data_IF_661948404002
#
_entry.id   IF_661948404002
#
_cell.length_a   1.000
_cell.length_b   1.000
_cell.length_c   1.000
_cell.angle_alpha   90.00
_cell.angle_beta   90.00
_cell.angle_gamma   90.00
#
_symmetry.space_group_name_H-M   'P 1'
#
loop_
_entity.id
_entity.type
_entity.pdbx_description
1 polymer ?
#
# COMPACT_ATOMS: atom_id res chain seq x y z
N UNK A 1 -0.11 -23.18 -3.75
CA UNK A 1 -1.06 -23.02 -5.03
C UNK A 1 -1.47 -23.61 -5.82
N UNK A 2 -0.55 -23.99 -7.08
CA UNK A 2 -0.66 -25.09 -7.89
C UNK A 2 -1.60 -26.10 -7.35
N UNK A 3 -0.85 -26.78 -6.52
CA UNK A 3 -0.97 -27.95 -5.63
C UNK A 3 -2.63 -27.87 -5.45
N UNK A 4 -3.09 -26.98 -4.37
CA UNK A 4 -4.46 -26.82 -4.79
C UNK A 4 -5.38 -26.92 -5.98
N UNK A 5 -5.40 -25.75 -7.07
CA UNK A 5 -5.78 -26.16 -8.35
C UNK A 5 -6.02 -26.91 -8.85
N UNK A 6 -4.60 -27.90 -8.97
CA UNK A 6 -4.85 -29.49 -9.38
C UNK A 6 -5.45 -30.82 -8.27
N UNK A 7 -5.80 -30.40 -7.08
CA UNK A 7 -6.36 -30.93 -6.48
C UNK A 7 -7.84 -30.29 -6.57
N UNK A 8 -8.62 -29.07 -7.08
CA UNK A 8 -9.55 -28.68 -7.29
C UNK A 8 -10.04 -28.96 -8.27
N UNK A 9 -9.31 -28.85 -9.55
CA UNK A 9 -9.47 -29.26 -10.75
C UNK A 9 -8.45 -30.22 -11.45
N UNK A 10 -9.10 -31.38 -11.06
CA UNK A 10 -8.20 -32.83 -11.71
C UNK A 10 -8.60 -33.21 -12.65
N UNK A 11 -9.52 -32.91 -13.47
CA UNK A 11 -9.92 -33.39 -14.72
C UNK A 11 -9.62 -32.39 -15.87
N UNK A 12 -9.27 -31.28 -15.43
CA UNK A 12 -9.15 -29.83 -16.80
C UNK A 12 -7.26 -30.32 -17.11
N UNK A 13 -7.25 -30.11 -18.36
CA UNK A 13 -6.10 -30.53 -18.88
C UNK A 13 -5.12 -29.33 -19.33
N UNK A 14 -6.18 -28.14 -18.81
CA UNK A 14 -5.62 -26.62 -18.03
C UNK A 14 -4.62 -26.57 -16.78
N UNK A 15 -5.19 -27.35 -15.87
CA UNK A 15 -4.84 -27.11 -14.72
C UNK A 15 -3.51 -28.40 -14.40
N UNK A 16 -3.55 -29.47 -15.27
CA UNK A 16 -2.79 -30.59 -15.39
C UNK A 16 -1.48 -29.88 -15.75
N UNK A 17 -1.38 -29.07 -17.45
CA UNK A 17 -0.60 -28.59 -17.75
C UNK A 17 0.12 -26.88 -17.20
N UNK A 18 -0.47 -26.51 -16.44
CA UNK A 18 0.13 -25.68 -16.09
C UNK A 18 1.45 -25.08 -15.47
N UNK A 19 2.05 -24.71 -15.85
CA UNK A 19 2.96 -24.08 -15.20
C UNK A 19 3.40 -23.37 -14.48
N UNK A 20 3.93 -22.76 -12.94
CA UNK A 20 3.93 -22.32 -11.86
C UNK A 20 3.87 -20.88 -12.49
N UNK A 21 5.39 -20.47 -13.16
CA UNK A 21 5.51 -19.26 -13.79
C UNK A 21 4.23 -18.27 -14.78
N UNK A 22 3.39 -18.84 -15.64
CA UNK A 22 2.06 -19.12 -16.46
C UNK A 22 1.32 -18.50 -15.54
N UNK A 23 1.08 -18.81 -14.16
CA UNK A 23 0.05 -18.29 -13.22
C UNK A 23 -0.35 -16.87 -13.17
N UNK A 24 -0.92 -16.25 -13.18
CA UNK A 24 -1.71 -14.53 -13.24
C UNK A 24 -2.74 -14.25 -12.55
N UNK A 25 -3.23 -13.11 -11.92
CA UNK A 25 -4.40 -12.84 -11.93
C UNK A 25 -5.26 -11.73 -11.97
N UNK A 26 -6.64 -11.25 -12.64
CA UNK A 26 -7.31 -10.48 -12.47
C UNK A 26 -8.25 -9.85 -12.17
N UNK A 27 -8.77 -9.08 -11.94
CA UNK A 27 -9.79 -8.66 -11.49
C UNK A 27 -11.06 -7.72 -12.64
N UNK A 28 -12.14 -7.86 -13.15
CA UNK A 28 -12.45 -7.23 -13.73
C UNK A 28 -11.97 -6.62 -15.12
N UNK A 29 -10.96 -7.83 -15.87
CA UNK A 29 -10.28 -7.33 -17.05
C UNK A 29 -8.59 -6.59 -16.69
N UNK A 30 -8.43 -6.42 -15.43
CA UNK A 30 -7.07 -5.38 -14.80
C UNK A 30 -6.37 -6.48 -14.05
N UNK A 31 -5.11 -6.04 -14.64
CA UNK A 31 -4.14 -7.34 -14.38
C UNK A 31 -4.23 -6.59 -12.80
N UNK A 32 -3.43 -7.52 -11.78
CA UNK A 32 -3.32 -7.60 -10.29
C UNK A 32 -1.64 -8.03 -10.31
N UNK A 33 -1.17 -6.69 -9.88
CA UNK A 33 0.94 -7.13 -9.65
C UNK A 33 0.60 -7.24 -8.38
N UNK A 34 1.37 -8.46 -8.40
CA UNK A 34 1.31 -9.40 -7.10
C UNK A 34 2.69 -8.56 -6.00
N UNK A 35 3.04 -7.98 -6.24
CA UNK A 35 3.91 -6.77 -5.79
C UNK A 35 3.74 -5.61 -5.09
N UNK A 36 2.03 -5.54 -5.39
CA UNK A 36 1.87 -4.63 -4.64
C UNK A 36 0.50 -5.41 -3.29
N UNK A 37 0.89 -4.65 -2.04
CA UNK A 37 -0.36 -5.04 -1.13
C UNK A 37 -1.84 -5.68 -1.20
N UNK A 38 -1.76 -6.74 -1.35
CA UNK A 38 -3.49 -7.60 -1.21
C UNK A 38 -4.56 -6.54 -0.82
N UNK A 39 -3.99 -5.43 0.66
CA UNK A 39 -5.22 -5.19 0.60
C UNK A 39 -5.28 -3.43 -0.28
N UNK A 40 -4.16 -3.10 -0.36
CA UNK A 40 -4.34 -2.29 -1.06
C UNK A 40 -4.82 -1.97 -2.72
N UNK A 41 -4.19 -3.50 -3.55
CA UNK A 41 -5.20 -3.97 -4.59
C UNK A 41 -6.36 -3.49 -4.75
N UNK A 42 -7.11 -4.37 -3.95
CA UNK A 42 -8.43 -4.47 -2.99
C UNK A 42 -9.07 -2.79 -3.21
N UNK A 43 -8.15 -2.21 -2.49
CA UNK A 43 -9.10 -0.49 -2.06
C UNK A 43 -8.56 0.40 -3.65
N UNK A 44 -7.81 -0.25 -4.76
CA UNK A 44 -7.67 0.86 -5.88
C UNK A 44 -8.71 0.19 -6.99
N UNK A 45 -9.66 -1.45 -6.29
CA UNK A 45 -11.05 -1.16 -7.17
C UNK A 45 -12.31 -0.84 -6.43
N UNK A 46 -12.17 -0.57 -5.11
CA UNK A 46 -13.34 -0.04 -4.27
C UNK A 46 -13.83 1.10 -5.32
N UNK A 47 -15.12 1.15 -5.60
CA UNK A 47 -16.03 2.16 -6.10
C UNK A 47 -16.49 3.09 -5.15
N UNK A 48 -16.26 4.51 -5.02
CA UNK A 48 -16.61 5.24 -4.39
C UNK A 48 -18.49 5.66 -4.62
N UNK A 49 -19.45 5.02 -4.08
CA UNK A 49 -20.78 5.63 -4.33
C UNK A 49 -20.64 6.91 -3.97
N UNK A 50 -20.86 7.87 -5.42
CA UNK A 50 -21.47 9.42 -5.24
C UNK A 50 -22.51 9.69 -4.20
N UNK A 51 -23.35 8.38 -3.83
CA UNK A 51 -24.50 8.98 -3.11
C UNK A 51 -24.51 8.76 -1.75
N UNK A 52 -25.01 10.51 -1.41
CA UNK A 52 -24.83 10.89 0.08
C UNK A 52 -26.29 10.32 0.79
N UNK A 53 -25.81 9.24 1.16
CA UNK A 53 -26.90 8.28 1.58
C UNK A 53 -26.28 7.71 3.08
N UNK A 54 -26.01 8.10 4.25
CA UNK A 54 -25.90 7.60 5.64
C UNK A 54 -26.26 6.21 5.85
N UNK A 55 -25.45 5.05 5.66
CA UNK A 55 -26.20 3.62 6.24
C UNK A 55 -26.77 4.05 7.46
N UNK A 56 -27.73 3.41 7.71
CA UNK A 56 -28.22 3.41 9.19
C UNK A 56 -27.09 3.17 10.34
N UNK A 57 -27.55 3.41 11.82
CA UNK A 57 -26.65 4.11 12.56
C UNK A 57 -25.94 2.35 13.50
N UNK A 58 -26.09 1.53 12.72
CA UNK A 58 -25.74 0.21 13.02
C UNK A 58 -24.96 -0.69 12.08
N UNK A 59 -23.68 -0.72 12.54
CA UNK A 59 -22.75 -1.33 11.83
C UNK A 59 -21.69 -0.36 10.66
N UNK A 60 -20.37 0.00 10.42
CA UNK A 60 -20.17 1.30 9.60
C UNK A 60 -19.33 -0.01 8.19
N UNK A 61 -20.95 0.11 7.22
CA UNK A 61 -20.43 -0.96 6.24
C UNK A 61 -19.97 0.25 5.24
N UNK A 62 -18.64 -0.02 4.73
CA UNK A 62 -18.23 0.97 3.77
C UNK A 62 -19.19 0.93 2.27
N UNK A 63 -19.99 2.03 2.20
CA UNK A 63 -20.71 2.27 1.26
C UNK A 63 -20.29 2.71 -0.42
N UNK A 64 -20.13 1.10 -0.93
CA UNK A 64 -18.56 1.36 -1.92
C UNK A 64 -17.73 0.20 -2.37
N UNK A 65 -17.35 -0.62 -0.95
CA UNK A 65 -16.84 -1.82 -1.15
C UNK A 65 -17.13 -2.61 -2.41
N UNK A 66 -16.16 -3.41 -3.08
CA UNK A 66 -16.52 -4.18 -4.22
C UNK A 66 -17.58 -5.11 -3.12
N UNK A 67 -18.24 -6.18 -4.01
CA UNK A 67 -18.81 -7.06 -3.74
C UNK A 67 -18.10 -7.92 -3.02
N UNK A 68 -18.26 -8.70 -2.03
CA UNK A 68 -17.52 -9.41 -1.18
C UNK A 68 -18.19 -11.31 -1.50
N UNK A 69 -17.17 -12.32 -2.01
CA UNK A 69 -15.91 -12.31 -1.63
C UNK A 69 -15.70 -11.67 -2.92
N UNK A 70 -14.21 -10.80 -2.76
CA UNK A 70 -13.30 -9.80 -3.98
C UNK A 70 -13.14 -11.21 -5.02
N UNK A 71 -13.78 -10.97 -6.24
CA UNK A 71 -13.99 -12.04 -7.31
C UNK A 71 -12.70 -11.76 -8.54
N UNK A 72 -11.62 -12.42 -7.90
CA UNK A 72 -10.38 -12.84 -8.73
C UNK A 72 -10.57 -13.65 -9.24
N UNK A 73 -9.96 -13.67 -11.00
CA UNK A 73 -9.54 -14.51 -11.87
C UNK A 73 -8.55 -14.94 -11.82
N UNK A 74 -8.24 -16.20 -12.10
CA UNK A 74 -6.95 -17.12 -12.02
C UNK A 74 -6.76 -17.38 -14.14
N UNK A 75 -5.59 -17.03 -14.69
CA UNK A 75 -5.15 -17.19 -15.27
C UNK A 75 -3.58 -18.04 -15.30
N UNK A 76 -3.97 -19.57 -16.21
CA UNK A 76 -2.65 -20.34 -16.26
C UNK A 76 -1.93 -20.28 -17.46
N UNK A 77 -2.40 -19.44 -18.18
CA UNK A 77 -1.70 -19.26 -19.73
C UNK A 77 -2.14 -17.92 -19.97
N UNK A 78 -0.86 -17.77 -20.72
CA UNK A 78 -0.69 -16.09 -21.41
C UNK A 78 -0.64 -15.13 -20.63
N UNK A 79 0.75 -15.44 -19.90
CA UNK A 79 1.21 -14.74 -18.85
C UNK A 79 1.48 -12.72 -19.52
N UNK A 80 1.22 -12.04 -18.99
CA UNK A 80 1.50 -10.79 -20.05
C UNK A 80 2.67 -9.88 -19.23
N UNK A 81 3.74 -10.46 -20.03
CA UNK A 81 5.43 -10.41 -20.08
C UNK A 81 5.71 -8.70 -20.15
N UNK A 82 4.60 -8.32 -21.16
CA UNK A 82 4.96 -6.96 -20.81
C UNK A 82 4.55 -5.90 -19.92
N UNK A 83 3.24 -6.08 -18.21
CA UNK A 83 2.95 -5.66 -18.00
C UNK A 83 2.77 -6.08 -16.80
N UNK A 84 3.75 -7.38 -16.46
CA UNK A 84 3.65 -8.12 -14.58
C UNK A 84 5.45 -8.21 -14.83
N UNK A 85 5.78 -8.05 -13.81
CA UNK A 85 6.86 -8.96 -12.98
C UNK A 85 6.79 -10.69 -13.10
N UNK A 86 8.04 -11.01 -13.98
CA UNK A 86 7.69 -12.59 -13.53
C UNK A 86 7.14 -13.12 -12.33
N UNK A 87 6.45 -14.24 -12.30
CA UNK A 87 5.78 -14.86 -11.36
C UNK A 87 6.77 -14.91 -9.97
N UNK A 88 6.39 -14.67 -9.00
CA UNK A 88 7.81 -14.66 -7.68
C UNK A 88 7.97 -16.26 -7.43
N UNK A 89 9.25 -16.21 -7.03
CA UNK A 89 9.84 -17.15 -5.84
C UNK A 89 9.79 -16.57 -4.68
N UNK A 90 9.76 -17.43 -3.50
CA UNK A 90 10.07 -17.14 -2.27
C UNK A 90 11.33 -16.07 -2.08
N UNK A 91 12.63 -16.73 -2.59
CA UNK A 91 13.52 -16.01 -2.45
C UNK A 91 13.47 -14.54 -3.40
N UNK A 92 12.62 -14.24 -4.55
CA UNK A 92 12.32 -12.64 -4.77
C UNK A 92 11.27 -12.03 -3.96
N UNK A 93 10.56 -12.64 -3.53
CA UNK A 93 9.43 -11.87 -2.64
C UNK A 93 10.52 -11.21 -1.09
N UNK A 94 11.02 -12.37 -0.72
CA UNK A 94 12.04 -11.71 0.07
C UNK A 94 12.93 -11.01 -0.38
N UNK A 95 13.36 -10.78 -1.35
CA UNK A 95 14.51 -9.67 -1.86
C UNK A 95 13.62 -8.36 -2.22
N UNK A 96 12.59 -8.34 -2.79
CA UNK A 96 11.62 -7.01 -2.90
C UNK A 96 11.10 -6.75 -1.30
N UNK A 97 10.79 -7.45 -0.46
CA UNK A 97 10.47 -6.91 0.76
C UNK A 97 11.45 -6.28 1.50
N UNK A 98 12.95 -6.82 1.46
CA UNK A 98 13.85 -5.75 1.58
C UNK A 98 14.44 -4.63 0.98
N UNK A 99 14.17 -4.69 -0.33
CA UNK A 99 14.04 -3.61 -0.84
C UNK A 99 13.65 -2.35 -0.75
N UNK A 100 12.37 -2.79 -0.21
CA UNK A 100 11.07 -1.64 -0.27
C UNK A 100 11.59 -0.70 1.05
N UNK A 101 11.65 -2.13 2.50
CA UNK A 101 11.95 -1.51 3.77
C UNK A 101 13.53 -0.52 3.57
N UNK A 102 14.13 -1.01 2.75
CA UNK A 102 15.79 -0.33 2.59
C UNK A 102 15.41 1.23 2.05
N UNK A 103 14.25 1.35 1.23
CA UNK A 103 13.67 2.06 0.46
C UNK A 103 13.12 2.99 1.21
N UNK A 104 12.58 2.80 2.10
CA UNK A 104 11.57 3.60 3.47
C UNK A 104 12.82 3.89 3.84
N UNK A 105 13.34 3.24 4.09
CA UNK A 105 14.38 3.78 5.48
C UNK A 105 15.44 4.49 4.95
N UNK A 106 15.71 4.05 3.81
CA UNK A 106 16.40 6.06 3.16
C UNK A 106 15.68 7.23 2.68
N UNK A 107 14.38 7.20 3.05
CA UNK A 107 13.89 8.21 2.92
C UNK A 107 12.98 8.85 3.70
N UNK A 108 13.50 8.08 4.88
CA UNK A 108 12.78 8.54 6.48
C UNK A 108 14.42 9.41 7.01
N UNK A 109 15.75 8.52 6.77
CA UNK A 109 17.07 8.85 7.36
C UNK A 109 17.73 9.58 6.71
N UNK A 110 17.96 9.49 5.24
CA UNK A 110 18.73 9.32 4.58
C UNK A 110 20.09 8.21 4.52
N UNK A 111 19.70 7.38 4.97
CA UNK A 111 20.57 6.29 4.94
C UNK A 111 19.67 5.01 5.37
N UNK A 112 20.16 3.71 4.87
CA UNK A 112 19.87 1.84 5.05
C UNK A 112 20.32 1.55 6.08
N UNK A 113 21.05 2.15 7.21
CA UNK A 113 21.97 1.73 8.22
C UNK A 113 21.39 1.25 9.07
N UNK A 114 20.02 1.40 9.78
CA UNK A 114 18.85 1.08 10.38
C UNK A 114 18.83 -0.46 9.83
N UNK A 115 18.54 -1.00 8.82
CA UNK A 115 18.28 -2.09 8.07
C UNK A 115 19.25 -3.01 8.05
N UNK A 116 20.98 -2.42 7.61
CA UNK A 116 21.71 -3.26 7.59
C UNK A 116 22.15 -3.77 8.50
N UNK A 117 22.32 -3.06 9.37
CA UNK A 117 23.15 -3.01 11.08
C UNK A 117 21.77 -4.29 11.38
N UNK A 118 20.91 -4.52 10.90
CA UNK A 118 19.92 -5.76 11.85
C UNK A 118 21.06 -6.69 11.50
N UNK A 119 20.95 -7.81 12.54
CA UNK A 119 21.35 -8.72 12.27
C UNK A 119 21.11 -9.93 11.59
N UNK A 120 21.77 -11.13 10.92
CA UNK A 120 21.02 -11.99 9.87
C UNK A 120 19.45 -12.81 10.30
N UNK A 121 19.63 -13.00 11.62
CA UNK A 121 19.02 -13.35 12.41
C UNK A 121 17.42 -12.41 12.89
N UNK A 122 17.59 -11.05 12.69
CA UNK A 122 16.39 -9.96 12.84
C UNK A 122 15.97 -10.42 11.27
N UNK A 123 16.92 -10.48 10.70
CA UNK A 123 16.25 -10.10 9.45
C UNK A 123 15.73 -11.57 8.28
N UNK A 124 16.04 -12.45 9.07
CA UNK A 124 15.25 -13.42 8.78
C UNK A 124 13.39 -13.70 9.82
N UNK A 125 13.63 -13.57 10.99
CA UNK A 125 12.80 -13.15 11.97
C UNK A 125 11.63 -12.40 11.85
N UNK A 126 11.92 -11.04 10.73
CA UNK A 126 11.27 -10.25 10.53
C UNK A 126 10.40 -10.45 8.61
N UNK A 127 11.36 -11.56 8.25
CA UNK A 127 10.45 -12.42 6.52
C UNK A 127 9.64 -13.24 7.59
N UNK A 128 10.29 -14.02 7.93
CA UNK A 128 9.12 -15.06 8.71
C UNK A 128 7.95 -14.65 9.34
N UNK A 129 7.86 -13.92 10.46
CA UNK A 129 6.72 -12.82 11.01
C UNK A 129 5.50 -12.75 10.22
N UNK A 130 6.31 -12.11 9.04
CA UNK A 130 5.16 -11.72 7.98
C UNK A 130 4.68 -13.29 7.22
N UNK A 131 5.79 -13.89 6.66
CA UNK A 131 5.35 -15.07 5.99
C UNK A 131 4.38 -16.21 6.85
N UNK A 132 4.57 -16.45 8.15
CA UNK A 132 3.66 -16.85 9.35
C UNK A 132 2.77 -16.76 9.73
N UNK A 133 2.22 -14.89 9.85
CA UNK A 133 1.16 -14.40 10.01
C UNK A 133 1.44 -14.29 11.43
N UNK A 134 3.06 -14.26 12.09
CA UNK A 134 3.09 -14.15 13.58
C UNK A 134 3.15 -12.39 13.69
N UNK A 135 1.80 -12.00 14.14
CA UNK A 135 2.14 -10.20 14.38
C UNK A 135 3.53 -9.91 15.62
N UNK A 136 3.27 -10.90 16.55
CA UNK A 136 4.48 -10.34 17.35
C UNK A 136 6.01 -10.22 17.42
N UNK A 137 5.91 -11.94 16.14
CA UNK A 137 7.89 -12.10 15.83
C UNK A 137 7.97 -10.80 14.80
N UNK A 138 6.99 -10.37 13.71
CA UNK A 138 7.18 -8.83 13.15
C UNK A 138 7.22 -8.00 13.82
N UNK A 139 6.52 -7.71 14.82
CA UNK A 139 6.87 -6.36 15.20
C UNK A 139 7.66 -5.90 16.32
N UNK A 140 8.51 -6.90 17.00
CA UNK A 140 9.21 -6.79 17.81
C UNK A 140 10.70 -6.47 17.02
N UNK A 141 10.79 -6.52 15.68
CA UNK A 141 11.82 -6.30 14.54
C UNK A 141 11.06 -4.63 13.66
N UNK A 142 9.92 -5.12 13.77
CA UNK A 142 9.35 -3.94 12.59
C UNK A 142 9.25 -2.45 13.26
N UNK A 143 8.65 -2.77 14.22
CA UNK A 143 8.19 -1.75 15.10
C UNK A 143 9.19 -0.50 15.06
N UNK A 144 10.36 -0.52 15.34
CA UNK A 144 11.48 0.37 15.75
C UNK A 144 11.96 1.17 14.00
N UNK A 145 11.66 0.19 13.17
CA UNK A 145 11.93 0.59 11.54
C UNK A 145 10.67 1.70 11.01
N UNK A 146 9.53 1.56 11.56
CA UNK A 146 8.58 2.53 11.44
C UNK A 146 8.43 3.55 12.28
N UNK A 147 8.31 3.30 13.54
CA UNK A 147 8.48 4.34 15.06
C UNK A 147 9.55 5.15 15.10
N UNK A 148 10.87 4.28 14.62
CA UNK A 148 11.93 5.12 15.00
C UNK A 148 12.30 5.01 16.08
N UNK A 149 13.29 5.78 16.59
CA UNK A 149 13.63 5.74 18.11
C UNK A 149 12.98 6.76 19.14
N UNK A 150 12.53 7.08 20.52
CA UNK A 150 11.95 7.69 21.20
C UNK A 150 12.12 9.48 20.28
N UNK A 151 11.57 10.48 19.84
CA UNK A 151 11.30 11.50 19.73
C UNK A 151 11.26 11.28 18.15
N UNK A 152 11.88 10.35 17.33
CA UNK A 152 12.51 10.54 16.13
C UNK A 152 11.34 10.82 15.12
N UNK A 153 11.48 11.66 14.42
CA UNK A 153 11.22 12.40 13.08
C UNK A 153 11.93 12.25 11.58
N UNK A 154 10.99 11.31 11.05
CA UNK A 154 11.52 10.82 9.32
C UNK A 154 11.67 12.25 8.52
N UNK A 155 12.67 12.51 7.90
CA UNK A 155 12.81 13.39 7.03
C UNK A 155 11.82 13.52 6.08
N UNK A 156 11.99 12.37 5.68
CA UNK A 156 10.67 12.51 4.40
C UNK A 156 9.77 11.19 5.15
N UNK A 157 8.23 11.40 4.67
CA UNK A 157 7.68 9.94 4.79
C UNK A 157 7.76 9.24 3.97
N UNK A 158 7.54 8.15 3.92
CA UNK A 158 7.85 6.88 2.87
C UNK A 158 6.14 6.89 2.54
N UNK A 159 5.54 7.91 1.35
CA UNK A 159 3.97 7.46 0.77
C UNK A 159 4.15 7.61 -0.14
N UNK A 160 3.23 6.41 -0.86
CA UNK A 160 2.74 6.11 -1.77
C UNK A 160 1.15 6.46 -2.15
N UNK A 161 0.76 7.54 -3.15
CA UNK A 161 -0.27 7.90 -3.54
C UNK A 161 -0.86 6.93 -4.85
N UNK A 162 -1.86 6.57 -4.61
CA UNK A 162 -2.50 5.84 -6.06
C UNK A 162 -4.16 6.25 -6.27
N UNK A 163 -3.44 6.26 -8.17
CA UNK A 163 -4.45 6.89 -8.81
C UNK A 163 -5.58 5.59 -9.17
N UNK A 164 -6.94 5.29 -9.28
CA UNK A 164 -7.62 4.07 -9.66
C UNK A 164 -7.21 3.30 -11.06
N UNK A 165 -6.46 4.53 -11.89
CA UNK A 165 -5.90 4.37 -12.91
C UNK A 165 -4.62 3.37 -13.02
N UNK A 166 -4.34 3.43 -11.89
CA UNK A 166 -2.93 2.59 -11.46
C UNK A 166 -1.66 3.24 -11.80
N UNK A 167 -2.05 4.77 -11.52
CA UNK A 167 -0.48 5.43 -11.50
C UNK A 167 -0.13 5.20 -10.36
N UNK A 168 1.10 5.22 -10.06
CA UNK A 168 1.69 5.92 -8.84
C UNK A 168 2.11 7.08 -8.48
N UNK A 169 2.21 7.89 -7.40
CA UNK A 169 3.14 9.28 -7.19
C UNK A 169 3.62 8.92 -6.13
N UNK A 170 4.47 9.09 -6.17
CA UNK A 170 6.03 9.19 -5.17
C UNK A 170 6.53 10.20 -4.77
N UNK A 171 5.95 11.60 -4.39
CA UNK A 171 7.10 12.48 -4.50
C UNK A 171 7.42 12.60 -2.66
N UNK A 172 8.94 12.78 -2.86
CA UNK A 172 9.27 13.58 -1.37
C UNK A 172 8.58 13.93 -0.44
N UNK A 173 7.92 13.77 0.57
CA UNK A 173 7.23 15.16 1.53
C UNK A 173 7.66 14.95 2.36
N UNK A 174 8.47 15.89 2.84
CA UNK A 174 9.58 16.77 3.87
C UNK A 174 8.75 17.34 5.02
N UNK A 175 9.04 17.11 6.11
CA UNK A 175 8.24 16.99 7.59
C UNK A 175 8.99 18.61 7.82
N UNK A 176 9.94 18.75 7.77
CA UNK A 176 10.75 19.95 8.07
C UNK A 176 10.38 20.87 6.76
N UNK A 177 9.67 20.92 6.17
CA UNK A 177 9.25 22.26 5.00
C UNK A 177 7.70 22.35 5.07
N UNK A 178 6.99 20.86 5.71
CA UNK A 178 5.26 21.16 5.58
C UNK A 178 4.61 21.04 6.86
N UNK A 179 5.69 20.76 8.25
CA UNK A 179 5.38 20.86 9.49
C UNK A 179 5.07 19.97 9.96
N UNK A 180 5.30 19.45 11.07
CA UNK A 180 4.69 17.98 11.88
C UNK A 180 3.25 17.63 11.80
N UNK A 181 2.43 18.66 11.91
CA UNK A 181 0.74 18.61 11.69
C UNK A 181 0.44 18.62 10.47
N UNK A 182 1.30 18.31 9.00
CA UNK A 182 0.91 17.79 8.11
C UNK A 182 -0.50 16.85 8.25
N UNK A 183 -1.21 17.48 7.59
CA UNK A 183 -2.56 16.78 7.76
C UNK A 183 -2.41 15.54 6.42
N UNK A 184 -3.31 14.58 5.99
CA UNK A 184 -3.47 14.43 4.67
C UNK A 184 -3.97 14.47 3.40
N UNK A 185 -4.78 15.77 3.94
CA UNK A 185 -5.24 16.14 2.41
C UNK A 185 -4.24 17.36 2.30
N UNK A 186 -3.35 17.83 2.99
CA UNK A 186 -2.63 18.96 2.64
C UNK A 186 -1.33 18.11 2.05
N UNK A 187 -1.02 16.91 2.02
CA UNK A 187 0.01 15.80 1.81
C UNK A 187 -0.42 15.71 0.49
N UNK A 188 -1.77 15.07 0.33
CA UNK A 188 -2.40 15.07 -0.74
C UNK A 188 -2.23 16.06 -2.30
N UNK A 189 -2.92 17.26 -1.41
CA UNK A 189 -3.02 18.38 -2.14
C UNK A 189 -1.51 18.59 -2.76
N UNK A 190 -0.65 18.81 -1.95
CA UNK A 190 0.61 19.05 -2.00
C UNK A 190 1.25 18.01 -3.22
N UNK A 191 0.78 16.94 -3.13
CA UNK A 191 1.10 15.81 -4.30
C UNK A 191 0.72 16.10 -5.75
N UNK A 192 -0.38 16.58 -5.91
CA UNK A 192 -1.27 16.46 -6.89
C UNK A 192 -1.04 17.81 -7.54
N UNK A 193 -0.66 19.39 -6.77
CA UNK A 193 -0.10 20.50 -7.06
C UNK A 193 0.55 20.88 -6.46
N UNK A 194 2.36 20.80 -6.57
CA UNK A 194 3.26 21.30 -5.54
C UNK A 194 3.16 22.69 -5.44
N UNK A 195 3.69 23.20 -6.94
CA UNK A 195 3.80 24.89 -7.19
C UNK A 195 2.53 25.26 -6.55
N UNK A 196 0.81 25.19 -6.67
CA UNK A 196 0.12 26.00 -5.66
C UNK A 196 0.55 25.59 -4.28
N UNK A 197 0.72 24.56 -3.76
CA UNK A 197 1.28 24.55 -2.44
C UNK A 197 2.14 25.28 -1.76
N UNK A 198 3.59 25.55 -2.46
CA UNK A 198 4.24 25.97 -2.08
C UNK A 198 4.29 27.52 -2.86
N UNK A 199 3.75 27.45 -3.47
CA UNK A 199 3.27 29.52 -3.07
C UNK A 199 2.51 30.32 -2.36
N UNK A 200 1.95 29.79 -1.44
CA UNK A 200 1.52 30.53 -0.83
C UNK A 200 -0.34 31.01 -0.78
N UNK A 201 -0.28 29.70 -2.04
CA UNK A 201 -1.66 30.10 -2.60
C UNK A 201 -2.47 29.20 -2.17
N UNK A 202 -2.06 28.33 -1.12
CA UNK A 202 -3.08 27.50 -0.53
C UNK A 202 -4.01 27.89 -0.62
N UNK A 203 -5.42 27.53 0.15
CA UNK A 203 -6.49 28.16 -0.11
C UNK A 203 -6.66 28.82 1.89
N UNK A 204 -5.72 29.90 1.53
CA UNK A 204 -6.13 30.89 2.19
C UNK A 204 -7.64 30.96 2.39
N UNK A 205 -8.46 30.68 3.63
CA UNK A 205 -10.26 31.06 4.04
C UNK A 205 -10.79 31.43 2.96
N UNK A 206 -11.38 30.29 2.03
CA UNK A 206 -13.21 30.79 1.42
C UNK A 206 -13.17 31.28 -0.07
N UNK A 207 -12.33 30.92 -0.77
CA UNK A 207 -12.78 30.78 -1.99
C UNK A 207 -12.46 29.78 -3.19
N UNK A 208 -11.77 28.92 -2.97
CA UNK A 208 -11.54 27.29 -3.42
C UNK A 208 -12.03 26.48 -2.46
N UNK A 209 -13.01 25.81 -2.73
CA UNK A 209 -13.46 24.65 -2.69
C UNK A 209 -12.59 23.74 -2.22
N UNK A 210 -12.09 23.31 -0.91
CA UNK A 210 -10.47 22.58 -0.81
C UNK A 210 -11.28 21.49 -1.81
N UNK A 211 -10.04 20.80 -2.67
CA UNK A 211 -10.16 19.57 -3.49
C UNK A 211 -10.31 18.42 -2.43
N UNK A 212 -11.65 17.99 -2.53
CA UNK A 212 -12.72 17.12 -1.60
C UNK A 212 -11.56 15.38 -2.03
N UNK A 213 -10.76 15.52 -1.83
CA UNK A 213 -10.10 14.15 -2.07
C UNK A 213 -10.52 13.32 -0.73
N UNK A 214 -11.28 12.25 -1.24
CA UNK A 214 -11.21 10.92 -0.43
C UNK A 214 -9.96 10.16 -0.32
N UNK A 215 -9.34 9.95 0.36
CA UNK A 215 -8.20 8.66 0.64
C UNK A 215 -8.47 6.96 1.38
N UNK A 216 -8.11 6.54 0.85
CA UNK A 216 -8.51 5.02 0.68
C UNK A 216 -7.36 4.66 1.97
N UNK A 217 -7.12 4.35 3.18
CA UNK A 217 -5.61 3.56 3.50
C UNK A 217 -6.62 2.18 4.06
N UNK A 218 -6.16 1.16 4.06
CA UNK A 218 -5.97 0.06 4.45
C UNK A 218 -7.55 -0.76 4.65
N UNK A 219 -8.33 -0.19 3.18
CA UNK A 219 -9.75 -0.42 3.40
C UNK A 219 -10.62 0.51 4.07
N UNK A 220 -10.01 1.89 5.14
CA UNK A 220 -11.06 2.83 5.80
C UNK A 220 -10.73 4.13 4.99
N UNK A 221 -11.86 4.67 4.71
CA UNK A 221 -12.16 6.09 4.95
C UNK A 221 -11.33 6.84 5.59
N UNK A 222 -10.55 7.95 5.39
CA UNK A 222 -9.50 8.62 6.30
C UNK A 222 -9.64 9.55 6.61
N UNK A 223 -10.60 10.46 7.77
CA UNK A 223 -10.59 11.74 7.87
C UNK A 223 -9.11 12.90 7.10
N UNK A 224 -9.61 13.85 6.23
CA UNK A 224 -8.91 14.67 5.39
C UNK A 224 -7.81 15.40 6.56
N UNK A 225 -8.52 15.27 8.08
CA UNK A 225 -7.70 16.14 9.23
C UNK A 225 -6.82 15.23 9.86
N UNK A 226 -6.68 14.29 9.74
CA UNK A 226 -5.55 13.05 10.02
C UNK A 226 -4.53 13.46 10.17
N UNK A 227 -3.51 13.88 10.95
CA UNK A 227 -2.19 13.99 11.07
C UNK A 227 -1.54 12.88 9.93
N UNK A 228 -0.68 13.30 9.03
CA UNK A 228 -0.10 12.30 8.30
C UNK A 228 1.36 11.37 8.71
N UNK A 229 2.06 12.26 10.29
CA UNK A 229 2.53 11.20 10.84
C UNK A 229 2.33 10.17 11.43
N UNK A 230 0.98 10.66 11.79
CA UNK A 230 0.43 9.95 12.73
C UNK A 230 0.13 8.30 12.03
N UNK A 231 -0.68 8.75 10.98
CA UNK A 231 -1.25 7.74 10.04
C UNK A 231 -0.04 6.65 9.32
N UNK A 232 1.07 7.33 8.99
CA UNK A 232 1.83 6.98 8.74
C UNK A 232 2.82 5.52 9.66
N UNK A 233 2.80 5.85 11.05
CA UNK A 233 3.47 5.64 12.21
C UNK A 233 2.31 4.33 12.58
N UNK A 234 0.93 4.23 12.19
CA UNK A 234 -0.35 3.18 12.51
C UNK A 234 -0.40 2.14 11.78
N UNK A 235 -0.66 3.44 10.01
CA UNK A 235 -1.29 2.39 9.08
C UNK A 235 -0.26 2.00 7.69
N UNK A 236 0.98 2.07 8.06
CA UNK A 236 1.85 1.76 7.39
C UNK A 236 1.78 -0.25 6.85
N UNK A 237 1.93 -0.49 6.00
CA UNK A 237 2.14 -1.37 5.38
C UNK A 237 3.19 -2.34 5.84
N UNK A 238 3.35 -3.93 5.77
CA UNK A 238 4.90 -4.29 6.33
C UNK A 238 6.07 -3.93 5.97
N UNK A 239 5.77 -3.46 4.55
CA UNK A 239 7.16 -2.97 3.74
C UNK A 239 7.52 -1.45 4.28
N UNK A 240 7.04 -1.09 5.51
CA UNK A 240 7.09 0.51 5.68
C UNK A 240 6.63 1.42 5.24
N UNK A 241 6.02 1.18 4.16
CA UNK A 241 5.22 2.08 3.16
C UNK A 241 4.07 2.71 3.86
N UNK A 242 3.49 3.95 3.95
CA UNK A 242 1.93 4.26 3.74
C UNK A 242 1.41 4.38 2.50
N UNK A 243 0.51 3.87 1.74
CA UNK A 243 0.06 3.04 0.76
C UNK A 243 -1.40 3.80 0.85
N UNK A 244 -1.61 5.14 0.05
CA UNK A 244 -2.78 5.17 -0.04
C UNK A 244 -3.46 5.49 -1.28
N UNK A 245 -5.11 5.15 -1.22
CA UNK A 245 -5.76 5.26 -2.52
C UNK A 245 -6.41 6.37 -2.38
N UNK A 246 -5.93 7.13 -3.77
CA UNK A 246 -7.21 8.19 -3.65
C UNK A 246 -8.42 8.18 -4.83
N UNK A 247 -9.35 8.17 -4.58
CA UNK A 247 -11.13 7.97 -4.84
C UNK A 247 -11.24 9.06 -5.75
#
# INVERSE_FOLDING_TARGET
>A
MLSWVRQALPTSSLAANAKPEAVWYSHNGHLLKWHYPIGLLYDMFTESSDAPTMPPADLPQLTGALPLPWPITVHLQSFPHDKLLPSPTSSTLQTLYMAQCKEAEFMRTGSTKKIMNLSKNDQSQLWQGFVEHTFEKYWRIGQPLVLGDDGFVPKHIPFRLYTRLGAVVQIPISLSELGETTTIQEAVTYIINPDRYLSGNAPVTGTSTPLDCRVLVHGILVDPATPLLWLYRHFSYPDTFLHAVLL
#
